data_IF_753521464963
#
_entry.id   IF_753521464963
#
_cell.length_a   1.000
_cell.length_b   1.000
_cell.length_c   1.000
_cell.angle_alpha   90.00
_cell.angle_beta   90.00
_cell.angle_gamma   90.00
#
_symmetry.space_group_name_H-M   'P 1'
#
loop_
_entity.id
_entity.type
_entity.pdbx_description
1 polymer ?
#
# COMPACT_ATOMS: atom_id res chain seq x y z
N UNK A 1 34.42 15.07 16.41
CA UNK A 1 34.83 13.65 15.96
C UNK A 1 34.08 13.35 15.56
N UNK A 2 33.95 14.06 14.03
CA UNK A 2 32.51 13.96 12.45
C UNK A 2 32.89 12.10 12.12
N UNK A 3 32.15 11.40 12.34
CA UNK A 3 32.42 9.99 11.36
C UNK A 3 31.77 10.58 10.10
N UNK A 4 32.46 10.83 9.30
CA UNK A 4 31.95 10.44 7.68
C UNK A 4 31.58 9.05 7.11
N UNK A 5 30.30 8.91 6.86
CA UNK A 5 29.57 7.31 6.59
C UNK A 5 30.41 7.48 4.68
N UNK A 6 31.09 7.00 4.25
CA UNK A 6 31.30 7.35 2.62
C UNK A 6 30.34 6.01 2.22
N UNK A 7 28.77 6.23 1.76
CA UNK A 7 28.33 6.04 0.77
C UNK A 7 28.72 5.64 -0.54
N UNK A 8 29.36 4.69 -1.00
CA UNK A 8 29.78 3.92 -2.49
C UNK A 8 28.44 3.93 -2.82
N UNK A 9 28.70 4.53 -4.16
CA UNK A 9 27.36 4.29 -5.74
C UNK A 9 27.72 3.02 -5.99
N UNK A 10 26.71 2.40 -5.17
CA UNK A 10 26.52 0.88 -5.83
C UNK A 10 25.92 0.80 -7.66
N UNK A 11 27.20 0.70 -8.41
CA UNK A 11 26.88 0.25 -9.91
C UNK A 11 26.03 -0.94 -9.94
N UNK A 12 24.83 -0.62 -9.77
CA UNK A 12 24.07 -1.73 -10.76
C UNK A 12 23.97 -1.65 -12.17
N UNK A 13 25.47 -2.86 -12.71
CA UNK A 13 25.55 -3.55 -13.59
C UNK A 13 25.36 -4.58 -14.00
N UNK A 14 23.41 -5.09 -13.42
CA UNK A 14 22.41 -5.54 -13.86
C UNK A 14 22.44 -5.60 -15.63
N UNK A 15 22.08 -6.78 -16.38
CA UNK A 15 21.39 -6.30 -17.70
C UNK A 15 19.91 -6.95 -17.14
N UNK A 16 19.07 -6.19 -16.81
CA UNK A 16 17.76 -7.00 -16.87
C UNK A 16 17.82 -8.08 -17.99
N UNK A 17 17.85 -9.31 -17.28
CA UNK A 17 17.43 -10.48 -18.22
C UNK A 17 15.56 -10.60 -17.99
N UNK A 18 15.03 -9.84 -18.91
CA UNK A 18 13.85 -10.50 -19.34
C UNK A 18 14.06 -11.91 -19.64
N UNK A 19 13.78 -12.84 -18.54
CA UNK A 19 13.21 -14.30 -19.14
C UNK A 19 12.62 -14.47 -20.47
N UNK A 20 13.45 -15.06 -21.03
CA UNK A 20 12.46 -15.26 -22.76
C UNK A 20 11.97 -16.69 -22.03
N UNK A 21 10.65 -16.72 -21.20
CA UNK A 21 9.93 -17.97 -21.43
C UNK A 21 8.90 -17.90 -22.44
N UNK A 22 9.37 -18.42 -23.54
CA UNK A 22 8.72 -18.55 -24.62
C UNK A 22 7.72 -19.66 -24.49
N UNK A 23 7.12 -19.92 -23.31
CA UNK A 23 5.92 -20.72 -22.93
C UNK A 23 4.74 -20.38 -23.43
N UNK A 24 4.43 -20.52 -24.25
CA UNK A 24 2.82 -20.44 -24.35
C UNK A 24 2.18 -21.03 -23.43
N UNK A 25 1.79 -20.30 -22.06
CA UNK A 25 0.87 -21.02 -21.05
C UNK A 25 0.99 -19.92 -19.91
N UNK A 26 0.48 -18.67 -20.13
CA UNK A 26 -0.17 -17.67 -19.25
C UNK A 26 -1.25 -18.52 -18.30
N UNK A 27 -0.59 -19.64 -17.66
CA UNK A 27 -1.29 -20.34 -16.22
C UNK A 27 -2.11 -18.90 -15.66
N UNK A 28 -2.96 -18.26 -16.01
CA UNK A 28 -3.40 -17.51 -14.48
C UNK A 28 -3.81 -18.39 -13.33
N UNK A 29 -2.73 -17.06 -12.52
CA UNK A 29 -2.50 -17.86 -10.74
C UNK A 29 -4.47 -18.00 -10.87
N UNK A 30 -5.20 -17.84 -11.26
CA UNK A 30 -6.60 -18.22 -10.65
C UNK A 30 -6.71 -19.26 -10.23
N UNK A 31 -7.46 -19.06 -8.63
CA UNK A 31 -7.97 -20.18 -8.27
C UNK A 31 -8.99 -21.02 -9.12
N UNK A 32 -8.60 -22.25 -9.15
CA UNK A 32 -9.77 -23.80 -9.94
C UNK A 32 -11.02 -22.83 -10.08
N UNK A 33 -11.55 -22.28 -10.93
CA UNK A 33 -12.79 -21.82 -11.14
C UNK A 33 -12.98 -20.54 -11.02
N UNK A 34 -11.97 -19.34 -10.91
CA UNK A 34 -11.93 -17.97 -10.41
C UNK A 34 -11.86 -17.65 -12.00
N UNK A 35 -13.00 -16.67 -12.43
CA UNK A 35 -12.19 -15.75 -13.67
C UNK A 35 -11.95 -14.63 -12.88
N UNK A 36 -11.49 -13.30 -14.18
CA UNK A 36 -11.12 -11.88 -13.33
C UNK A 36 -12.24 -11.44 -13.21
N UNK A 37 -13.29 -11.83 -13.12
CA UNK A 37 -15.22 -11.03 -12.85
C UNK A 37 -15.27 -11.85 -11.72
N UNK A 38 -15.22 -12.94 -11.95
CA UNK A 38 -16.35 -14.23 -10.45
C UNK A 38 -15.01 -14.83 -9.95
N UNK A 39 -15.11 -14.51 -8.15
CA UNK A 39 -14.57 -15.48 -7.07
C UNK A 39 -15.69 -15.55 -6.00
N UNK A 40 -15.92 -16.84 -5.36
CA UNK A 40 -16.89 -16.51 -4.46
C UNK A 40 -15.67 -16.26 -3.43
N UNK A 41 -16.22 -15.83 -2.13
CA UNK A 41 -15.26 -15.30 -0.98
C UNK A 41 -14.48 -16.50 -0.59
N UNK A 42 -15.05 -17.42 -0.37
CA UNK A 42 -14.26 -19.03 -0.33
C UNK A 42 -13.48 -19.09 -1.34
N UNK A 43 -12.89 -18.79 -2.39
CA UNK A 43 -12.24 -19.20 -3.13
C UNK A 43 -11.43 -17.96 -3.10
N UNK A 44 -11.46 -16.81 -2.95
CA UNK A 44 -10.71 -15.61 -2.40
C UNK A 44 -10.04 -15.98 -1.45
N UNK A 45 -10.61 -16.61 -0.09
CA UNK A 45 -9.68 -16.98 0.84
C UNK A 45 -8.51 -18.14 0.84
N UNK A 46 -8.91 -19.06 0.02
CA UNK A 46 -8.18 -20.44 -0.51
C UNK A 46 -6.95 -19.66 -1.37
N UNK A 47 -7.21 -18.63 -1.98
CA UNK A 47 -6.20 -18.43 -3.47
C UNK A 47 -5.38 -17.48 -2.24
N UNK A 48 -5.39 -16.60 -1.51
CA UNK A 48 -4.88 -15.86 -0.37
C UNK A 48 -3.98 -16.56 0.55
N UNK A 49 -4.73 -17.82 1.31
CA UNK A 49 -4.27 -18.36 2.07
C UNK A 49 -2.94 -19.46 1.54
N UNK A 50 -2.88 -20.24 -0.18
CA UNK A 50 -2.48 -20.96 -0.78
C UNK A 50 -0.88 -19.77 -1.08
N UNK A 51 -1.20 -18.52 -1.39
CA UNK A 51 0.11 -17.48 -1.66
C UNK A 51 0.88 -17.56 -0.55
N UNK A 52 0.31 -17.07 0.88
CA UNK A 52 0.65 -16.71 2.17
C UNK A 52 1.46 -18.15 2.58
N UNK A 53 1.14 -19.40 2.24
CA UNK A 53 2.15 -20.13 2.48
C UNK A 53 2.81 -20.70 1.98
N UNK A 54 2.95 -20.13 0.37
CA UNK A 54 3.88 -20.45 -0.48
C UNK A 54 5.19 -18.99 -0.50
N UNK A 55 4.50 -17.96 0.57
CA UNK A 55 5.35 -16.48 0.80
C UNK A 55 5.52 -16.29 2.65
N UNK A 56 5.83 -17.31 2.98
CA UNK A 56 6.53 -16.75 4.60
C UNK A 56 6.57 -15.41 4.81
N UNK A 57 7.48 -14.87 3.97
CA UNK A 57 8.09 -13.89 4.01
C UNK A 57 7.47 -12.18 4.04
N UNK A 58 5.84 -12.54 3.69
CA UNK A 58 5.04 -11.63 3.37
C UNK A 58 3.86 -11.28 4.87
N UNK A 59 4.74 -12.05 6.52
CA UNK A 59 4.06 -11.85 7.40
C UNK A 59 5.15 -11.10 7.76
N UNK A 60 6.28 -10.73 7.26
CA UNK A 60 7.54 -10.04 8.30
C UNK A 60 7.26 -8.63 8.61
N UNK A 61 6.49 -8.09 8.02
CA UNK A 61 6.13 -6.68 8.14
C UNK A 61 5.46 -6.82 9.61
N UNK A 62 4.31 -8.16 9.73
CA UNK A 62 3.67 -7.94 10.89
C UNK A 62 4.30 -8.45 12.09
N UNK A 63 4.11 -7.32 13.23
CA UNK A 63 4.64 -7.84 14.53
C UNK A 63 3.28 -7.27 15.69
N UNK A 64 2.76 -8.19 16.30
CA UNK A 64 1.15 -8.14 16.90
C UNK A 64 1.72 -7.42 18.19
N UNK A 65 2.44 -6.91 18.61
CA UNK A 65 3.24 -6.47 19.82
C UNK A 65 2.84 -4.80 19.13
N UNK A 66 3.76 -4.53 17.78
CA UNK A 66 3.58 -2.97 17.52
C UNK A 66 2.06 -2.34 17.07
N UNK A 67 1.62 -1.81 17.55
CA UNK A 67 0.53 -0.77 17.13
C UNK A 67 0.45 -0.34 15.59
N UNK A 68 1.42 -0.55 15.15
CA UNK A 68 1.73 0.55 13.85
C UNK A 68 0.92 -0.59 12.64
N UNK A 69 1.13 -2.10 12.58
CA UNK A 69 0.69 -2.90 12.23
C UNK A 69 -0.67 -3.00 12.34
N UNK A 70 -1.59 -2.27 12.79
CA UNK A 70 -3.18 -2.08 12.79
C UNK A 70 -3.24 -1.00 12.34
N UNK A 71 -2.33 0.55 12.17
CA UNK A 71 -2.70 1.93 11.45
C UNK A 71 -3.46 1.86 10.23
N UNK A 72 -3.47 0.74 9.63
CA UNK A 72 -5.24 1.17 8.82
C UNK A 72 -6.09 0.38 8.75
N UNK A 73 -6.32 -0.08 9.95
CA UNK A 73 -7.96 -0.69 10.24
C UNK A 73 -8.39 0.50 11.09
N UNK A 74 -9.76 0.83 10.45
CA UNK A 74 -10.62 1.76 10.93
C UNK A 74 -11.29 1.06 11.57
N UNK A 75 -12.07 1.69 13.04
CA UNK A 75 -12.82 0.72 13.95
C UNK A 75 -14.07 1.68 14.30
N UNK A 76 -15.26 0.48 14.10
CA UNK A 76 -16.73 1.04 14.07
C UNK A 76 -16.99 0.19 15.45
N UNK A 77 -16.97 0.42 16.70
CA UNK A 77 -17.38 -0.11 17.37
C UNK A 77 -18.79 -0.46 17.71
N UNK A 78 -19.62 0.30 17.15
CA UNK A 78 -21.02 0.81 17.17
C UNK A 78 -21.70 -0.92 16.39
N UNK A 79 -20.84 -1.03 15.32
CA UNK A 79 -21.63 -2.24 14.20
C UNK A 79 -20.69 -3.37 14.47
N UNK A 80 -19.55 -3.25 15.15
CA UNK A 80 -18.32 -3.83 15.64
C UNK A 80 -17.93 -4.43 14.37
N UNK A 81 -17.42 -3.74 13.26
CA UNK A 81 -16.70 -4.00 12.19
C UNK A 81 -15.05 -2.98 12.59
N UNK A 82 -14.49 -4.24 11.74
CA UNK A 82 -12.55 -3.37 11.21
C UNK A 82 -12.77 -3.43 9.62
N UNK A 83 -12.74 -2.04 9.49
CA UNK A 83 -12.35 -1.98 7.90
C UNK A 83 -10.55 -1.36 7.63
N UNK A 84 -9.66 -2.51 6.79
CA UNK A 84 -8.64 -2.17 6.39
C UNK A 84 -9.04 -0.93 4.78
N UNK A 85 -8.61 0.64 5.50
CA UNK A 85 -8.57 1.35 4.69
C UNK A 85 -7.57 1.41 3.55
N UNK A 86 -7.46 0.81 2.71
CA UNK A 86 -6.27 0.38 1.93
C UNK A 86 -6.36 1.86 0.88
N UNK A 87 -5.30 2.56 0.70
CA UNK A 87 -5.12 3.98 -0.44
C UNK A 87 -5.27 3.53 -1.83
N UNK A 88 -6.21 4.32 -2.27
CA UNK A 88 -6.46 4.00 -3.81
C UNK A 88 -6.82 2.50 -4.08
N UNK A 89 -7.99 2.36 -2.93
CA UNK A 89 -8.69 1.04 -3.27
C UNK A 89 -9.50 1.40 -3.14
N UNK A 90 -10.70 2.45 -3.47
CA UNK A 90 -11.96 3.17 -3.02
C UNK A 90 -11.89 3.48 -2.04
N UNK A 91 -11.01 3.89 -0.90
CA UNK A 91 -11.23 4.14 0.08
C UNK A 91 -11.55 5.31 0.80
N UNK A 92 -11.76 6.26 -0.21
CA UNK A 92 -13.15 7.38 0.06
C UNK A 92 -13.93 7.26 -0.06
N UNK A 93 -14.35 6.43 -0.89
CA UNK A 93 -15.75 5.59 -0.77
C UNK A 93 -16.72 5.35 0.27
N UNK A 94 -15.69 4.33 0.90
CA UNK A 94 -15.80 3.58 2.25
C UNK A 94 -15.56 4.25 3.49
N UNK A 95 -14.50 5.15 3.02
CA UNK A 95 -14.69 6.26 4.70
C UNK A 95 -16.23 7.12 4.57
N UNK A 96 -16.62 7.26 3.99
CA UNK A 96 -18.11 7.92 3.61
C UNK A 96 -19.11 6.81 4.12
N UNK A 97 -19.27 5.85 3.88
CA UNK A 97 -20.27 4.88 3.78
C UNK A 97 -20.17 4.32 5.02
N UNK A 98 -18.75 4.29 6.08
CA UNK A 98 -18.68 4.25 7.28
C UNK A 98 -18.51 5.44 8.34
N UNK A 99 -18.65 6.48 7.79
CA UNK A 99 -19.18 7.62 8.53
C UNK A 99 -20.86 7.59 8.39
N UNK A 100 -20.78 7.98 7.46
CA UNK A 100 -22.45 7.52 7.55
C UNK A 100 -23.33 6.63 7.79
N UNK A 101 -23.13 5.46 8.36
CA UNK A 101 -23.30 4.18 8.87
C UNK A 101 -23.19 4.62 10.61
N UNK A 102 -22.18 5.19 10.79
CA UNK A 102 -21.92 5.72 12.15
C UNK A 102 -22.59 6.84 12.81
N UNK A 103 -22.65 7.78 12.05
CA UNK A 103 -23.23 9.06 12.72
C UNK A 103 -24.59 9.16 11.85
N UNK A 104 -24.97 8.84 10.88
CA UNK A 104 -26.62 9.55 9.79
C UNK A 104 -26.10 10.65 8.77
N UNK A 105 -24.84 11.20 8.98
CA UNK A 105 -24.47 12.25 8.38
C UNK A 105 -24.06 11.90 7.18
N UNK A 106 -24.05 12.76 6.01
CA UNK A 106 -23.13 12.76 4.90
C UNK A 106 -21.49 13.65 5.50
N UNK A 107 -20.41 13.15 5.24
CA UNK A 107 -19.24 13.81 5.49
C UNK A 107 -18.73 15.15 4.50
N UNK A 108 -19.00 15.49 4.28
CA UNK A 108 -18.65 17.20 3.15
C UNK A 108 -16.70 16.84 3.13
N UNK A 109 -16.29 16.71 3.77
CA UNK A 109 -15.05 16.66 3.66
C UNK A 109 -13.78 15.14 4.03
N UNK A 110 -14.08 14.17 3.60
CA UNK A 110 -13.35 12.60 3.32
C UNK A 110 -11.99 12.53 3.67
N UNK A 111 -11.22 13.83 3.88
CA UNK A 111 -9.65 13.89 4.01
C UNK A 111 -9.36 15.13 5.30
N UNK A 112 -10.55 15.34 6.20
CA UNK A 112 -10.25 16.01 7.37
C UNK A 112 -10.48 14.67 8.77
N UNK A 113 -9.54 13.92 8.91
CA UNK A 113 -8.76 13.12 9.50
C UNK A 113 -9.76 13.48 11.29
N UNK A 114 -9.21 14.41 11.84
CA UNK A 114 -10.06 15.26 13.41
C UNK A 114 -11.62 14.77 12.94
N UNK A 115 -12.22 15.18 11.61
CA UNK A 115 -13.17 15.04 11.96
C UNK A 115 -14.17 14.16 11.76
N UNK A 116 -13.53 12.72 11.80
CA UNK A 116 -13.96 11.44 12.32
C UNK A 116 -13.58 10.75 13.53
N UNK A 117 -12.51 11.36 14.01
CA UNK A 117 -11.75 11.35 15.50
C UNK A 117 -12.64 11.75 16.33
N UNK A 118 -13.05 12.62 16.04
CA UNK A 118 -14.55 13.86 16.84
C UNK A 118 -15.41 12.63 17.27
N UNK A 119 -15.92 11.57 16.39
CA UNK A 119 -17.36 10.74 16.43
C UNK A 119 -16.64 9.74 16.95
N UNK A 120 -15.51 9.74 17.08
CA UNK A 120 -14.66 7.82 17.73
C UNK A 120 -14.44 6.98 16.61
N UNK A 121 -14.82 7.47 15.65
CA UNK A 121 -13.74 6.29 14.08
C UNK A 121 -12.63 6.65 14.38
N UNK A 122 -11.73 5.95 15.00
CA UNK A 122 -10.14 6.20 14.81
C UNK A 122 -9.99 4.81 14.62
N UNK A 123 -8.38 4.95 14.48
CA UNK A 123 -8.06 3.20 13.67
C UNK A 123 -7.24 2.30 14.76
N UNK A 124 -7.54 1.46 14.81
CA UNK A 124 -7.24 0.52 15.99
C UNK A 124 -5.76 0.27 16.35
N UNK A 125 -4.51 1.00 15.78
CA UNK A 125 -3.22 1.41 16.30
C UNK A 125 -3.66 2.51 17.56
N UNK A 126 -4.46 3.09 17.48
CA UNK A 126 -4.48 3.70 19.04
C UNK A 126 -5.02 3.20 20.39
N UNK A 127 -5.81 1.97 20.00
CA UNK A 127 -6.04 0.65 21.62
C UNK A 127 -5.30 0.42 22.13
N UNK A 128 -5.70 -0.06 23.25
CA UNK A 128 -4.25 -0.81 23.95
C UNK A 128 -4.09 -2.10 23.80
N UNK A 129 -3.19 -3.05 23.72
CA UNK A 129 -2.89 -4.46 23.14
C UNK A 129 -4.30 -5.48 23.81
N UNK A 130 -4.94 -5.50 24.65
CA UNK A 130 -6.23 -5.83 25.22
C UNK A 130 -7.39 -5.69 24.54
N UNK A 131 -7.57 -4.21 24.12
CA UNK A 131 -8.23 -3.76 23.40
C UNK A 131 -8.76 -4.10 21.84
N UNK A 132 -7.60 -4.25 21.47
CA UNK A 132 -6.98 -4.24 19.98
C UNK A 132 -7.04 -6.03 19.68
N UNK A 133 -6.82 -6.92 20.82
CA UNK A 133 -6.90 -8.23 20.55
C UNK A 133 -8.46 -8.68 20.86
N UNK A 134 -9.18 -7.86 21.49
CA UNK A 134 -10.61 -8.17 21.72
C UNK A 134 -11.15 -7.55 20.35
N UNK A 135 -11.02 -6.59 19.78
CA UNK A 135 -11.74 -6.03 18.45
C UNK A 135 -10.81 -7.21 16.91
N UNK A 136 -10.23 -7.91 17.40
CA UNK A 136 -9.67 -8.45 16.06
C UNK A 136 -10.44 -9.88 16.82
N UNK A 137 -10.66 -10.34 17.45
CA UNK A 137 -11.36 -11.51 17.64
C UNK A 137 -13.02 -11.58 17.39
N UNK A 138 -13.11 -10.53 17.98
CA UNK A 138 -15.03 -10.19 18.02
C UNK A 138 -15.29 -9.59 16.95
N UNK A 139 -14.74 -8.81 16.00
CA UNK A 139 -15.40 -8.12 14.68
C UNK A 139 -15.40 -8.31 13.53
N UNK A 140 -16.06 -8.10 12.90
CA UNK A 140 -16.26 -8.57 11.51
C UNK A 140 -15.23 -7.80 10.50
N UNK A 141 -14.08 -8.35 9.53
CA UNK A 141 -13.18 -7.22 9.08
C UNK A 141 -13.23 -7.87 8.04
N UNK A 142 -13.09 -6.19 6.85
CA UNK A 142 -13.34 -5.95 5.72
C UNK A 142 -12.58 -5.55 5.11
N UNK A 143 -11.76 -6.21 3.82
CA UNK A 143 -10.68 -5.51 2.93
C UNK A 143 -11.41 -5.14 1.92
N UNK A 144 -10.86 -4.09 1.35
CA UNK A 144 -11.85 -3.73 0.08
C UNK A 144 -9.94 -3.67 -0.94
N UNK A 145 -9.78 -4.38 -1.62
CA UNK A 145 -8.53 -4.42 -2.70
C UNK A 145 -8.51 -3.87 -4.06
N UNK A 146 -7.55 -3.21 -4.36
CA UNK A 146 -7.83 -2.99 -6.12
C UNK A 146 -6.29 -3.63 -6.88
N UNK A 147 -6.63 -4.01 -8.07
CA UNK A 147 -5.31 -4.59 -8.79
C UNK A 147 -4.17 -3.92 -8.67
N UNK A 148 -3.55 -4.58 -7.98
CA UNK A 148 -2.33 -3.56 -7.99
C UNK A 148 -1.58 -2.84 -8.89
N UNK A 149 -1.36 -2.95 -10.23
CA UNK A 149 -1.13 -2.03 -10.94
C UNK A 149 -2.03 -1.32 -11.43
N UNK A 150 -2.75 -1.34 -11.15
CA UNK A 150 -3.98 0.26 -11.03
C UNK A 150 -3.82 1.42 -9.89
N UNK A 151 -3.64 0.55 -8.83
CA UNK A 151 -3.21 0.91 -7.56
C UNK A 151 -1.97 1.74 -7.63
N UNK A 152 -0.90 1.24 -8.49
CA UNK A 152 0.12 2.05 -9.04
C UNK A 152 -0.16 3.54 -9.47
N UNK A 153 -0.68 2.85 -10.83
CA UNK A 153 -1.20 4.37 -11.77
C UNK A 153 -2.23 5.14 -10.93
N UNK A 154 -2.62 5.09 -10.50
CA UNK A 154 -3.23 5.77 -8.83
C UNK A 154 -2.56 6.68 -8.20
N UNK A 155 -2.12 6.35 -8.02
CA UNK A 155 -0.32 6.82 -6.63
C UNK A 155 0.29 7.12 -7.56
N UNK A 156 0.38 7.07 -9.09
CA UNK A 156 1.29 7.80 -9.58
C UNK A 156 0.48 9.04 -10.13
N UNK A 157 -0.45 8.77 -10.87
CA UNK A 157 -1.46 10.04 -11.33
C UNK A 157 -1.86 11.34 -9.83
N UNK A 158 -2.27 11.15 -8.87
CA UNK A 158 -2.35 11.36 -8.05
C UNK A 158 -1.59 12.04 -6.94
N UNK A 159 0.20 11.71 -7.14
CA UNK A 159 1.52 12.44 -6.79
C UNK A 159 2.24 12.58 -7.13
N UNK A 160 2.27 12.40 -8.27
CA UNK A 160 3.65 12.71 -9.71
C UNK A 160 3.60 13.21 -10.81
N UNK A 161 2.35 13.14 -11.64
CA UNK A 161 2.03 14.16 -12.20
C UNK A 161 2.07 15.61 -12.08
N UNK A 162 2.33 16.22 -11.35
CA UNK A 162 2.17 17.45 -10.81
C UNK A 162 3.39 17.89 -10.39
N UNK A 163 4.92 17.78 -10.77
CA UNK A 163 5.92 18.53 -10.05
C UNK A 163 5.85 19.40 -9.18
N UNK A 164 5.87 19.46 -7.59
CA UNK A 164 6.24 20.65 -6.42
C UNK A 164 5.08 20.70 -5.73
N UNK A 165 3.77 19.52 -6.27
CA UNK A 165 2.58 19.87 -6.00
C UNK A 165 1.83 19.14 -4.67
N UNK A 166 2.60 18.29 -4.49
CA UNK A 166 2.69 17.35 -3.15
C UNK A 166 3.72 17.30 -2.36
N UNK A 167 3.36 17.16 -1.25
CA UNK A 167 4.42 16.71 -0.29
C UNK A 167 5.31 15.30 -0.67
N UNK A 168 4.52 14.28 -1.29
CA UNK A 168 5.07 12.96 -1.37
C UNK A 168 5.86 13.01 -2.62
N UNK A 169 6.01 14.33 -3.63
CA UNK A 169 6.60 14.55 -4.33
C UNK A 169 8.03 15.26 -4.12
N UNK A 170 7.77 16.17 -3.81
CA UNK A 170 8.93 16.98 -2.71
C UNK A 170 9.89 15.84 -1.84
N UNK A 171 9.40 14.62 -1.23
CA UNK A 171 10.23 14.03 -0.65
C UNK A 171 10.74 12.90 -1.43
N UNK A 172 9.78 12.25 -2.62
CA UNK A 172 10.49 11.41 -3.47
C UNK A 172 11.22 11.27 -4.61
N UNK A 173 10.12 12.30 -5.45
CA UNK A 173 10.53 12.95 -6.76
C UNK A 173 12.40 13.10 -6.83
N UNK A 174 12.96 14.27 -6.18
CA UNK A 174 14.26 14.48 -6.66
C UNK A 174 14.86 13.08 -6.03
N UNK A 175 14.61 12.42 -5.48
CA UNK A 175 15.97 10.91 -5.20
C UNK A 175 15.66 9.86 -6.43
N UNK A 176 14.11 9.67 -6.62
CA UNK A 176 13.91 8.97 -7.97
C UNK A 176 14.75 9.64 -9.46
N UNK A 177 14.56 10.60 -9.32
CA UNK A 177 15.07 11.40 -10.59
C UNK A 177 16.79 11.09 -10.54
N UNK A 178 17.61 11.52 -9.49
CA UNK A 178 18.47 11.13 -9.30
C UNK A 178 18.93 9.95 -9.08
N UNK A 179 18.65 8.33 -8.57
CA UNK A 179 18.84 7.25 -9.10
C UNK A 179 18.87 6.91 -10.18
N UNK A 180 18.09 7.33 -11.14
CA UNK A 180 17.69 6.77 -12.38
C UNK A 180 17.77 6.91 -13.17
N UNK A 181 18.62 8.40 -13.20
CA UNK A 181 18.90 9.59 -14.27
C UNK A 181 20.59 9.43 -14.07
N UNK A 182 21.11 9.51 -15.64
CA UNK A 182 22.52 9.73 -15.61
C UNK A 182 22.42 11.64 -15.95
N UNK A 183 23.24 12.25 -15.06
CA UNK A 183 23.27 13.33 -15.75
C UNK A 183 24.33 13.58 -17.08
N UNK A 184 23.72 13.71 -17.80
CA UNK A 184 24.81 14.49 -18.78
C UNK A 184 25.45 16.14 -18.84
N UNK A 185 26.79 16.11 -18.99
CA UNK A 185 27.94 16.83 -18.65
C UNK A 185 27.30 18.54 -18.89
N UNK A 186 26.20 18.91 -19.71
CA UNK A 186 25.35 20.20 -20.14
C UNK A 186 23.86 19.85 -18.99
N UNK A 187 23.99 19.39 -18.42
CA UNK A 187 22.46 19.30 -17.69
C UNK A 187 22.44 18.98 -16.16
N UNK A 188 21.64 19.44 -15.31
CA UNK A 188 22.18 20.07 -13.92
C UNK A 188 20.69 18.73 -13.67
N UNK A 189 20.97 18.02 -12.04
CA UNK A 189 20.11 17.82 -11.64
C UNK A 189 18.36 18.25 -11.06
N UNK A 190 18.71 19.25 -10.99
CA UNK A 190 17.88 20.49 -11.19
C UNK A 190 17.13 21.17 -12.09
N UNK A 191 17.37 20.84 -13.10
CA UNK A 191 16.63 21.11 -14.42
C UNK A 191 15.88 19.56 -14.73
N UNK A 192 16.30 18.62 -14.36
CA UNK A 192 16.00 16.70 -14.57
C UNK A 192 15.05 16.78 -14.33
N UNK A 193 14.82 17.42 -12.16
CA UNK A 193 13.97 17.64 -11.33
C UNK A 193 12.42 18.22 -12.25
N UNK A 194 12.51 19.29 -12.21
CA UNK A 194 11.98 20.35 -13.09
C UNK A 194 11.65 19.90 -14.45
N UNK A 195 11.60 18.83 -15.22
CA UNK A 195 10.88 18.26 -15.88
C UNK A 195 10.17 17.20 -15.78
N UNK A 196 10.16 16.78 -14.52
CA UNK A 196 9.58 15.74 -13.57
C UNK A 196 9.81 14.24 -14.24
N UNK A 197 9.67 13.17 -13.76
CA UNK A 197 9.41 12.33 -13.73
C UNK A 197 8.89 11.00 -14.53
N UNK A 198 8.97 10.19 -15.17
CA UNK A 198 7.94 8.75 -15.55
C UNK A 198 7.59 8.29 -15.03
N UNK A 199 6.46 7.86 -15.46
CA UNK A 199 5.87 6.45 -14.72
C UNK A 199 6.67 4.81 -14.66
N UNK A 200 7.88 5.08 -15.52
CA UNK A 200 8.97 3.70 -15.55
C UNK A 200 9.54 4.26 -14.64
N UNK A 201 10.33 5.40 -14.35
CA UNK A 201 11.18 5.52 -13.00
C UNK A 201 10.54 5.40 -11.46
N UNK A 202 9.31 5.70 -11.70
CA UNK A 202 8.16 5.10 -10.72
C UNK A 202 8.22 3.98 -10.15
N UNK A 203 7.94 3.04 -11.38
CA UNK A 203 7.95 1.73 -10.86
C UNK A 203 9.14 1.08 -10.40
N UNK A 204 10.53 1.63 -10.99
CA UNK A 204 12.07 1.29 -10.39
C UNK A 204 12.00 1.49 -9.12
N UNK A 205 11.09 3.15 -9.17
CA UNK A 205 11.69 3.49 -7.87
C UNK A 205 10.77 2.85 -6.79
N UNK A 206 9.33 2.39 -6.92
CA UNK A 206 8.80 1.75 -5.73
C UNK A 206 9.34 0.05 -6.05
N UNK A 207 9.79 -0.65 -6.63
CA UNK A 207 10.55 -1.85 -6.72
C UNK A 207 12.02 -1.50 -6.00
N UNK A 208 12.24 -0.58 -6.00
CA UNK A 208 13.58 0.08 -5.34
C UNK A 208 13.69 -0.04 -3.44
N UNK A 209 12.35 0.29 -3.43
CA UNK A 209 11.84 0.85 -1.93
C UNK A 209 11.67 -1.03 -1.19
N UNK A 210 10.67 -1.59 -1.90
CA UNK A 210 10.63 -2.67 -1.54
C UNK A 210 11.20 -3.57 -1.14
N UNK A 211 12.59 -3.58 -1.90
CA UNK A 211 13.80 -4.31 -1.73
C UNK A 211 14.46 -3.74 -0.86
N UNK A 212 14.24 -2.65 -0.39
CA UNK A 212 15.42 -2.29 0.86
C UNK A 212 15.12 -1.94 2.45
N UNK A 213 15.61 -2.25 3.45
CA UNK A 213 14.98 -2.37 4.08
C UNK A 213 15.12 -1.14 5.10
N UNK A 214 14.41 -0.49 5.80
CA UNK A 214 14.04 0.49 6.58
C UNK A 214 13.93 2.20 6.06
N UNK A 215 13.33 1.92 4.29
CA UNK A 215 13.01 3.32 3.33
C UNK A 215 11.99 3.34 4.09
N UNK A 216 11.32 4.52 3.42
CA UNK A 216 9.83 5.53 3.84
C UNK A 216 9.37 4.85 2.84
N UNK A 217 8.25 3.58 3.19
CA UNK A 217 7.32 3.28 1.62
C UNK A 217 5.85 4.17 2.05
N UNK A 218 6.06 5.08 1.33
CA UNK A 218 4.55 5.87 1.45
C UNK A 218 3.04 4.92 0.69
N UNK A 219 2.30 4.93 1.85
CA UNK A 219 1.25 4.44 1.76
C UNK A 219 -0.17 4.12 0.69
N UNK A 220 0.47 5.09 -0.43
CA UNK A 220 -0.72 5.30 -1.74
C UNK A 220 0.17 4.02 -2.77
N UNK A 221 1.20 3.57 -3.08
CA UNK A 221 1.94 2.83 -3.30
C UNK A 221 2.81 1.46 -2.62
N UNK A 222 2.74 1.38 -1.19
CA UNK A 222 2.81 0.63 -0.49
C UNK A 222 1.99 -1.10 -0.77
N UNK A 223 2.53 -2.09 -0.91
CA UNK A 223 1.70 -3.43 -1.11
C UNK A 223 1.06 -3.79 -0.17
N UNK A 224 -0.42 -4.39 -0.31
CA UNK A 224 -1.38 -4.52 0.29
C UNK A 224 -1.47 -5.31 1.60
N UNK A 225 -0.35 -6.54 1.17
CA UNK A 225 0.26 -7.09 2.57
C UNK A 225 0.77 -6.24 3.74
N UNK A 226 1.81 -5.57 3.31
CA UNK A 226 2.33 -3.88 4.56
C UNK A 226 1.29 -3.17 4.99
N UNK A 227 0.06 -3.26 4.25
CA UNK A 227 -0.29 -1.69 5.34
C UNK A 227 -1.70 -2.96 6.13
N UNK A 228 -2.23 -4.05 5.76
CA UNK A 228 -3.05 -4.22 5.78
C UNK A 228 -3.25 -6.31 6.74
N UNK A 229 -1.68 -6.32 6.29
CA UNK A 229 -1.65 -7.99 6.42
C UNK A 229 -2.31 -9.16 6.38
N UNK A 230 -3.15 -9.22 5.23
CA UNK A 230 -3.82 -10.26 5.11
C UNK A 230 -3.65 -11.62 5.49
N UNK A 231 -1.84 -11.75 5.73
CA UNK A 231 -1.24 -13.07 5.87
C UNK A 231 -1.30 -13.45 7.24
N UNK A 232 -1.58 -12.31 8.25
CA UNK A 232 -1.37 -12.51 9.72
C UNK A 232 -2.63 -12.27 9.94
N UNK A 233 -3.25 -11.61 9.54
CA UNK A 233 -5.35 -11.27 10.13
C UNK A 233 -5.89 -12.05 9.27
N UNK A 234 -7.18 -12.45 9.91
CA UNK A 234 -8.16 -13.09 9.38
C UNK A 234 -9.05 -12.16 8.75
N UNK A 235 -9.32 -11.78 7.70
CA UNK A 235 -10.74 -10.89 7.46
C UNK A 235 -12.04 -11.80 7.05
N UNK A 236 -12.94 -10.79 6.89
CA UNK A 236 -13.96 -11.72 7.21
C UNK A 236 -14.93 -11.47 5.42
N UNK A 237 -14.60 -10.54 4.95
CA UNK A 237 -14.62 -10.10 3.50
C UNK A 237 -13.27 -9.53 2.79
N UNK A 238 -13.35 -10.04 1.77
CA UNK A 238 -12.55 -9.68 0.91
C UNK A 238 -13.39 -9.00 -0.71
N UNK A 239 -13.17 -7.51 -1.07
CA UNK A 239 -14.30 -7.33 -2.25
C UNK A 239 -13.01 -6.35 -3.45
N UNK A 240 -13.26 -6.59 -4.12
CA UNK A 240 -12.66 -5.33 -5.09
C UNK A 240 -13.55 -4.55 -6.01
#
# INVERSE_FOLDING_TARGET
>A
MAFYVHLAPLQISSPITYANDNSTGHANPTAIGCTNHMCSQEQRFQLLKSHCEKNPQLKDSYDEEDSQSYSHLLVDDKHKLLYCALPKAASTTFYNMFYFSYTGKLLKQVHCKSCWEEQGLVFLNQFSKPERDQRLRDYYKIMVVRHPLDRLVSGWNGKYTRPYSHATWRLHGPRMIEMFRKLQENTTLQQEIEKGATFDEFVRYVNYLETTDGEDHNQHWRPHHRLCHPCSIHYDLMSK
#
